data_IF_863085742624
#
_entry.id   IF_863085742624
#
_cell.length_a   1.000
_cell.length_b   1.000
_cell.length_c   1.000
_cell.angle_alpha   90.00
_cell.angle_beta   90.00
_cell.angle_gamma   90.00
#
_symmetry.space_group_name_H-M   'P 1'
#
loop_
_entity.id
_entity.type
_entity.pdbx_description
1 polymer ?
#
# COMPACT_ATOMS: atom_id res chain seq x y z
N UNK A 1 15.63 -15.95 11.67
CA UNK A 1 15.45 -14.94 10.51
C UNK A 1 14.04 -15.00 9.90
N UNK A 2 14.57 -16.17 8.77
CA UNK A 2 13.41 -16.15 8.08
C UNK A 2 11.78 -16.06 8.47
N UNK A 3 11.27 -16.79 9.61
CA UNK A 3 10.00 -16.95 9.95
C UNK A 3 9.50 -15.18 10.23
N UNK A 4 10.26 -14.76 11.29
CA UNK A 4 10.56 -13.19 11.95
C UNK A 4 10.20 -11.81 10.27
N UNK A 5 11.06 -12.35 9.91
CA UNK A 5 10.66 -11.32 8.69
C UNK A 5 9.16 -11.60 7.67
N UNK A 6 9.00 -13.09 7.48
CA UNK A 6 7.68 -13.54 7.14
C UNK A 6 6.44 -12.74 7.53
N UNK A 7 6.20 -13.05 9.04
CA UNK A 7 5.04 -12.67 10.29
C UNK A 7 5.43 -11.47 10.16
N UNK A 8 6.39 -10.78 9.70
CA UNK A 8 6.74 -8.93 9.99
C UNK A 8 6.19 -8.16 8.63
N UNK A 9 6.15 -9.20 7.22
CA UNK A 9 5.39 -9.00 6.43
C UNK A 9 4.22 -9.51 6.33
N UNK A 10 3.80 -10.38 6.68
CA UNK A 10 2.23 -10.78 6.75
C UNK A 10 1.27 -9.72 8.10
N UNK A 11 2.08 -8.96 9.08
CA UNK A 11 1.28 -8.37 9.86
C UNK A 11 1.04 -6.52 9.43
N UNK A 12 2.06 -6.09 8.13
CA UNK A 12 2.26 -5.28 8.02
C UNK A 12 1.33 -5.81 6.69
N UNK A 13 1.08 -6.29 5.63
CA UNK A 13 0.00 -6.09 5.21
C UNK A 13 -1.66 -6.61 5.64
N UNK A 14 -1.72 -6.74 6.81
CA UNK A 14 -2.79 -6.88 7.95
C UNK A 14 -2.79 -5.77 8.23
N UNK A 15 -2.01 -4.73 8.47
CA UNK A 15 -2.32 -3.42 8.90
C UNK A 15 -2.47 -2.44 7.54
N UNK A 16 -2.16 -2.90 6.31
CA UNK A 16 -2.80 -1.81 4.82
C UNK A 16 -4.20 -2.28 4.98
N UNK A 17 -4.29 -3.34 4.86
CA UNK A 17 -6.01 -3.83 4.57
C UNK A 17 -6.37 -3.38 5.34
N UNK A 18 -6.48 -3.54 6.91
CA UNK A 18 -7.45 -2.46 7.93
C UNK A 18 -6.87 -1.44 7.83
N UNK A 19 -6.44 -0.18 7.79
CA UNK A 19 -6.29 0.92 7.26
C UNK A 19 -7.20 1.29 6.15
N UNK A 20 -6.87 0.80 5.03
CA UNK A 20 -7.78 0.51 3.72
C UNK A 20 -9.38 0.63 3.84
N UNK A 21 -10.27 -0.91 4.69
CA UNK A 21 -11.18 -0.86 5.17
C UNK A 21 -11.58 0.39 6.09
N UNK A 22 -10.89 0.36 7.33
CA UNK A 22 -11.50 1.61 8.00
C UNK A 22 -11.91 2.60 7.00
N UNK A 23 -10.70 3.29 6.16
CA UNK A 23 -10.91 4.51 5.19
C UNK A 23 -12.22 4.35 4.64
N UNK A 24 -12.76 3.18 3.86
CA UNK A 24 -13.86 2.44 3.52
C UNK A 24 -14.95 2.78 3.92
N UNK A 25 -15.04 2.12 5.30
CA UNK A 25 -16.38 2.21 6.00
C UNK A 25 -16.94 3.36 6.71
N UNK A 26 -17.81 4.18 6.01
CA UNK A 26 -18.84 5.08 5.77
C UNK A 26 -19.47 5.26 7.28
N UNK A 27 -19.58 4.31 8.05
CA UNK A 27 -20.49 3.98 9.32
C UNK A 27 -19.53 3.89 10.79
N UNK A 28 -18.49 4.51 10.59
CA UNK A 28 -17.24 3.96 11.77
C UNK A 28 -17.62 5.18 12.86
N UNK A 29 -18.48 6.40 12.37
CA UNK A 29 -18.94 7.72 13.52
C UNK A 29 -19.99 6.97 14.37
N UNK A 30 -20.82 6.02 14.09
CA UNK A 30 -21.54 5.33 15.13
C UNK A 30 -20.85 4.77 16.53
N UNK A 31 -19.50 4.32 16.35
CA UNK A 31 -18.97 3.53 17.47
C UNK A 31 -18.43 4.63 18.25
N UNK A 32 -18.59 5.86 17.63
CA UNK A 32 -18.13 7.01 18.41
C UNK A 32 -19.11 7.86 18.43
N UNK A 33 -20.14 8.34 19.46
CA UNK A 33 -20.68 8.95 18.57
C UNK A 33 -20.62 10.62 18.84
N UNK A 34 -19.79 10.18 19.70
CA UNK A 34 -18.97 12.10 20.29
C UNK A 34 -18.51 12.87 19.20
N UNK A 35 -18.08 11.76 18.66
CA UNK A 35 -17.45 12.60 17.72
C UNK A 35 -18.37 13.63 16.17
N UNK A 36 -19.74 13.43 16.62
CA UNK A 36 -20.08 14.00 15.38
C UNK A 36 -21.30 15.48 15.71
N UNK A 37 -20.39 16.93 15.68
CA UNK A 37 -20.32 17.82 16.15
C UNK A 37 -21.57 18.76 14.80
N UNK A 38 -22.23 19.47 15.03
CA UNK A 38 -22.66 20.54 14.06
C UNK A 38 -22.05 20.96 12.88
N UNK A 39 -21.02 21.39 13.03
CA UNK A 39 -19.55 21.40 12.05
C UNK A 39 -19.10 20.77 11.24
N UNK A 40 -19.70 19.41 11.52
CA UNK A 40 -18.73 18.36 11.26
C UNK A 40 -19.62 17.29 10.37
N UNK A 41 -19.51 16.96 9.15
CA UNK A 41 -20.15 16.52 8.40
C UNK A 41 -19.95 15.25 8.48
N UNK A 42 -20.44 14.04 8.02
CA UNK A 42 -20.18 11.87 8.11
C UNK A 42 -18.88 11.89 7.89
N UNK A 43 -18.06 12.56 6.75
CA UNK A 43 -16.98 12.41 6.41
C UNK A 43 -15.74 12.89 7.38
N UNK A 44 -16.19 13.63 7.89
CA UNK A 44 -15.07 14.80 9.06
C UNK A 44 -15.54 13.79 10.29
N UNK A 45 -16.53 13.57 10.99
CA UNK A 45 -16.73 12.27 11.61
C UNK A 45 -15.90 11.00 11.61
N UNK A 46 -16.06 10.33 10.41
CA UNK A 46 -15.39 8.76 10.14
C UNK A 46 -14.10 9.21 10.11
N UNK A 47 -13.53 10.34 9.31
CA UNK A 47 -12.00 10.37 9.96
C UNK A 47 -11.25 10.57 11.57
N UNK A 48 -12.44 11.68 11.88
CA UNK A 48 -11.64 11.50 13.43
C UNK A 48 -11.87 10.44 14.28
N UNK A 49 -12.78 9.65 14.05
CA UNK A 49 -13.24 8.27 14.65
C UNK A 49 -12.11 7.23 14.07
N UNK A 50 -11.84 7.58 12.82
CA UNK A 50 -10.36 6.52 12.32
C UNK A 50 -8.61 6.98 12.60
N UNK A 51 -8.93 8.31 13.52
CA UNK A 51 -7.53 8.76 14.64
C UNK A 51 -7.50 8.28 15.34
N UNK A 52 -8.89 8.35 15.94
CA UNK A 52 -8.52 7.50 17.43
C UNK A 52 -8.67 6.19 17.96
N UNK A 53 -8.99 5.22 16.69
CA UNK A 53 -8.58 4.06 16.95
C UNK A 53 -7.40 3.93 16.63
N UNK A 54 -6.87 4.55 16.02
CA UNK A 54 -5.08 4.34 14.94
C UNK A 54 -4.09 4.52 16.46
N UNK A 55 -4.62 5.99 17.36
CA UNK A 55 -3.88 6.31 18.16
C UNK A 55 -3.85 5.07 19.55
N UNK A 56 -5.21 4.82 19.49
CA UNK A 56 -5.68 3.66 20.76
C UNK A 56 -4.83 2.55 20.61
N UNK A 57 -4.80 1.89 19.15
CA UNK A 57 -3.81 0.86 18.60
C UNK A 57 -2.38 1.47 18.68
N UNK A 58 -2.03 2.30 18.29
CA UNK A 58 -0.20 2.42 18.41
C UNK A 58 0.03 2.19 20.03
N UNK A 59 -0.71 2.78 20.61
CA UNK A 59 -0.59 2.86 22.63
C UNK A 59 -0.63 1.63 22.80
N UNK A 60 -1.28 0.78 22.64
CA UNK A 60 -1.20 -0.97 23.15
C UNK A 60 -0.53 -1.64 22.73
N UNK A 61 0.26 -1.39 20.80
CA UNK A 61 1.14 -1.93 20.32
C UNK A 61 1.96 -1.48 20.93
N UNK A 62 2.59 -0.33 21.16
CA UNK A 62 3.91 0.44 22.02
C UNK A 62 3.72 -0.48 23.09
N UNK A 63 3.21 -0.61 24.28
CA UNK A 63 3.00 -1.36 25.67
C UNK A 63 3.08 -2.36 25.47
N UNK A 64 2.99 -2.98 24.75
CA UNK A 64 3.04 -4.98 24.33
C UNK A 64 4.65 -4.54 24.00
N UNK A 65 5.28 -4.22 23.19
CA UNK A 65 6.35 -4.21 22.81
C UNK A 65 7.72 -3.57 23.87
N UNK A 66 6.90 -3.02 24.61
CA UNK A 66 7.81 -2.45 25.92
C UNK A 66 7.84 -3.72 26.84
N UNK A 67 6.76 -4.34 26.92
CA UNK A 67 6.56 -5.40 28.21
C UNK A 67 7.00 -6.36 27.43
N UNK A 68 7.21 -6.84 25.98
CA UNK A 68 7.31 -8.42 25.68
C UNK A 68 8.92 -8.34 25.02
N UNK A 69 9.75 -7.18 24.89
CA UNK A 69 10.91 -7.14 24.34
C UNK A 69 12.04 -6.50 26.02
N UNK A 70 12.50 -7.87 25.88
CA UNK A 70 13.79 -7.64 26.87
C UNK A 70 14.95 -6.79 26.92
N UNK A 71 15.08 -6.02 27.20
CA UNK A 71 16.28 -4.92 26.75
C UNK A 71 17.46 -5.76 27.23
N UNK A 72 18.25 -6.16 26.39
CA UNK A 72 19.93 -6.39 26.82
C UNK A 72 20.74 -5.52 27.32
N UNK A 73 21.42 -5.36 28.21
CA UNK A 73 22.15 -4.08 28.15
C UNK A 73 23.38 -4.12 27.23
N UNK A 74 23.47 -3.14 26.16
CA UNK A 74 24.55 -2.99 25.96
C UNK A 74 26.12 -3.15 26.30
N UNK A 75 26.51 -3.96 26.40
CA UNK A 75 27.89 -4.04 27.29
C UNK A 75 28.93 -2.95 26.78
N UNK A 76 29.58 -2.15 28.16
CA UNK A 76 30.17 -1.02 27.76
C UNK A 76 31.37 -1.13 27.08
N UNK A 77 31.53 -2.10 26.40
CA UNK A 77 33.06 -2.71 25.92
C UNK A 77 33.26 -2.20 24.27
N UNK A 78 31.01 -2.46 23.71
CA UNK A 78 31.64 -2.01 22.42
C UNK A 78 31.51 -0.18 22.33
N UNK A 79 31.58 0.82 23.49
CA UNK A 79 31.52 1.92 23.72
C UNK A 79 32.96 2.39 23.47
N UNK A 80 34.02 1.66 23.64
CA UNK A 80 35.43 1.75 23.93
C UNK A 80 36.22 1.82 22.81
N UNK A 81 35.78 0.91 22.05
CA UNK A 81 35.90 1.17 20.77
C UNK A 81 35.64 1.83 19.62
N UNK A 82 34.31 2.27 20.27
CA UNK A 82 33.65 3.24 18.95
C UNK A 82 34.33 4.77 18.93
N UNK A 83 34.80 5.03 20.69
CA UNK A 83 35.57 6.47 20.72
C UNK A 83 36.88 6.46 19.84
N UNK A 84 37.16 5.42 19.87
CA UNK A 84 38.91 5.74 19.10
C UNK A 84 38.59 5.88 17.44
N UNK A 85 37.29 5.32 16.82
CA UNK A 85 37.45 5.62 15.39
C UNK A 85 36.61 6.73 15.13
N UNK A 86 37.05 7.86 15.05
CA UNK A 86 35.87 9.16 14.63
C UNK A 86 36.03 9.06 13.03
N UNK A 87 35.49 8.17 12.39
CA UNK A 87 35.77 7.99 10.88
C UNK A 87 34.11 8.95 10.75
N UNK A 88 34.49 9.16 9.59
CA UNK A 88 33.39 10.13 9.06
C UNK A 88 32.22 9.54 8.63
N UNK A 89 31.16 9.50 9.22
CA UNK A 89 29.77 8.44 9.05
C UNK A 89 29.25 8.64 7.66
N UNK A 90 29.53 9.47 6.75
CA UNK A 90 28.94 10.06 5.61
C UNK A 90 30.37 9.30 4.39
N UNK A 91 31.73 9.38 4.61
CA UNK A 91 32.95 8.69 4.06
C UNK A 91 32.41 7.14 3.89
N UNK A 92 32.06 6.41 5.18
CA UNK A 92 32.17 5.14 5.37
C UNK A 92 30.70 4.82 4.27
N UNK A 93 29.03 5.64 5.01
CA UNK A 93 28.52 5.53 4.00
C UNK A 93 28.78 5.53 2.38
N UNK A 94 29.57 6.20 1.93
CA UNK A 94 29.27 6.40 0.54
C UNK A 94 30.04 4.71 -0.42
N UNK A 95 31.22 5.04 0.89
CA UNK A 95 32.37 4.17 0.32
C UNK A 95 31.75 2.40 0.70
N UNK A 96 30.84 2.17 0.97
CA UNK A 96 29.92 1.07 1.20
C UNK A 96 29.12 1.00 0.17
N UNK A 97 28.25 1.87 -0.23
CA UNK A 97 27.65 2.07 -1.68
C UNK A 97 28.58 2.23 -2.79
N UNK A 98 29.85 2.42 -2.86
CA UNK A 98 30.71 2.29 -4.11
C UNK A 98 30.95 0.82 -4.54
N UNK A 99 31.13 0.31 -3.40
CA UNK A 99 32.05 -1.29 -3.08
C UNK A 99 31.12 -2.04 -3.17
N UNK A 100 29.58 -1.73 -3.34
CA UNK A 100 28.28 -2.64 -3.84
C UNK A 100 28.39 -2.98 -5.18
N UNK A 101 28.72 -4.64 -5.33
CA UNK A 101 28.48 -5.08 -6.95
C UNK A 101 27.25 -4.67 -7.81
N UNK A 102 27.43 -4.67 -9.64
CA UNK A 102 26.87 -3.81 -10.53
C UNK A 102 25.53 -4.09 -9.97
N UNK A 103 24.97 -5.82 -9.77
CA UNK A 103 23.53 -6.19 -9.72
C UNK A 103 23.26 -5.54 -8.74
N UNK A 104 23.58 -5.32 -7.68
CA UNK A 104 22.63 -4.52 -6.72
C UNK A 104 22.34 -3.34 -6.98
N UNK A 105 23.56 -2.46 -7.36
CA UNK A 105 23.05 -1.09 -8.03
C UNK A 105 21.70 -1.46 -8.98
N UNK A 106 21.80 -2.21 -9.62
CA UNK A 106 20.61 -2.43 -10.62
C UNK A 106 19.24 -2.53 -9.98
N UNK A 107 19.50 -3.72 -9.01
CA UNK A 107 18.41 -3.88 -7.93
C UNK A 107 17.60 -2.53 -7.19
N UNK A 108 18.53 -1.60 -6.59
CA UNK A 108 18.42 -0.62 -5.76
C UNK A 108 17.87 0.71 -7.18
N UNK A 109 17.97 0.62 -8.53
CA UNK A 109 17.50 1.57 -9.48
C UNK A 109 16.08 1.39 -9.58
N UNK A 110 16.14 -0.14 -10.10
CA UNK A 110 14.42 -0.86 -10.30
C UNK A 110 13.70 -0.90 -9.07
N UNK A 111 14.22 -0.79 -7.71
CA UNK A 111 13.54 -1.05 -6.44
C UNK A 111 13.25 1.12 -6.25
N UNK A 112 13.94 1.96 -6.49
CA UNK A 112 13.66 3.03 -6.66
C UNK A 112 12.45 3.73 -7.57
N UNK A 113 12.48 3.20 -9.01
CA UNK A 113 11.93 3.45 -9.81
C UNK A 113 10.29 2.49 -9.87
N UNK A 114 10.50 1.49 -9.04
CA UNK A 114 9.27 0.72 -8.55
C UNK A 114 8.35 1.53 -7.70
N UNK A 115 9.17 1.90 -6.49
CA UNK A 115 8.53 2.67 -5.77
C UNK A 115 7.89 4.41 -6.18
N UNK A 116 8.65 5.22 -7.13
CA UNK A 116 8.43 6.11 -8.24
C UNK A 116 6.87 5.75 -8.89
N UNK A 117 6.80 4.47 -9.08
CA UNK A 117 5.56 4.35 -9.59
C UNK A 117 4.74 3.97 -9.24
N UNK A 118 4.73 3.12 -8.11
CA UNK A 118 3.51 3.10 -7.04
C UNK A 118 2.95 4.18 -6.10
N UNK A 119 3.90 5.47 -5.58
CA UNK A 119 3.59 6.48 -4.86
C UNK A 119 2.31 7.20 -5.68
N UNK A 120 2.80 7.55 -6.75
CA UNK A 120 1.53 8.39 -7.53
C UNK A 120 0.41 7.58 -7.77
N UNK A 121 0.70 6.29 -7.87
CA UNK A 121 -0.68 5.48 -8.07
C UNK A 121 -1.47 5.03 -6.73
N UNK A 122 -0.81 4.97 -6.05
CA UNK A 122 -1.51 4.83 -4.91
C UNK A 122 -2.26 6.48 -3.89
N UNK A 123 -2.09 7.76 -4.78
CA UNK A 123 -2.29 9.29 -4.33
C UNK A 123 -3.48 9.00 -5.16
N UNK A 124 -3.30 9.10 -6.77
CA UNK A 124 -4.36 9.20 -7.53
C UNK A 124 -5.31 8.21 -8.24
N UNK A 125 -5.29 6.77 -7.90
CA UNK A 125 -6.11 6.04 -7.79
C UNK A 125 -7.72 6.08 -7.80
N UNK A 126 -7.75 6.52 -6.14
CA UNK A 126 -8.92 6.25 -5.73
C UNK A 126 -9.76 8.34 -6.52
N UNK A 127 -9.06 9.00 -6.47
CA UNK A 127 -9.15 10.00 -7.39
C UNK A 127 -9.78 9.73 -9.08
N UNK A 128 -8.91 8.51 -9.27
CA UNK A 128 -8.81 8.48 -10.74
C UNK A 128 -10.08 7.66 -10.68
N UNK A 129 -10.35 6.94 -10.08
CA UNK A 129 -11.25 6.16 -9.92
C UNK A 129 -12.89 6.95 -9.59
N UNK A 130 -12.77 8.01 -8.92
CA UNK A 130 -13.71 9.14 -8.76
C UNK A 130 -14.11 10.11 -9.88
N UNK A 131 -13.11 10.36 -10.30
CA UNK A 131 -13.50 11.74 -11.69
C UNK A 131 -13.22 10.94 -12.84
N UNK A 132 -12.74 9.94 -13.49
CA UNK A 132 -12.46 8.99 -14.35
C UNK A 132 -13.80 7.99 -14.89
N UNK A 133 -13.61 6.77 -13.90
CA UNK A 133 -14.24 5.81 -13.84
C UNK A 133 -15.67 6.46 -13.67
N UNK A 134 -16.21 7.18 -12.30
CA UNK A 134 -17.50 7.82 -11.69
C UNK A 134 -17.46 8.86 -12.28
N UNK A 135 -17.18 9.59 -12.96
CA UNK A 135 -17.71 10.98 -13.39
C UNK A 135 -17.36 11.92 -12.59
N UNK A 136 -17.43 11.90 -11.67
CA UNK A 136 -17.66 12.48 -10.55
C UNK A 136 -16.85 14.03 -10.44
N UNK A 137 -17.90 15.18 -9.82
CA UNK A 137 -17.18 16.84 -9.60
C UNK A 137 -16.58 16.38 -8.36
N UNK A 138 -15.38 16.86 -7.45
CA UNK A 138 -15.37 17.47 -6.39
C UNK A 138 -16.30 18.17 -5.62
N UNK A 139 -16.69 17.11 -4.38
CA UNK A 139 -18.08 18.02 -3.79
C UNK A 139 -19.54 16.90 -4.41
N UNK A 140 -19.80 16.70 -5.27
CA UNK A 140 -20.84 15.60 -5.41
C UNK A 140 -20.94 14.17 -4.74
N UNK A 141 -21.84 13.91 -4.62
CA UNK A 141 -22.10 12.32 -4.42
C UNK A 141 -21.64 11.81 -5.26
N UNK A 142 -21.46 11.42 -6.46
CA UNK A 142 -21.14 10.35 -7.25
C UNK A 142 -19.19 10.86 -7.07
N UNK A 143 -19.08 11.74 -6.56
CA UNK A 143 -17.20 11.63 -6.71
C UNK A 143 -16.78 11.27 -5.27
N UNK A 144 -17.86 11.16 -4.26
CA UNK A 144 -17.67 10.58 -2.86
C UNK A 144 -18.27 8.91 -2.98
N UNK A 145 -18.45 8.56 -4.05
CA UNK A 145 -19.09 7.57 -4.12
C UNK A 145 -17.72 6.69 -5.12
N UNK A 146 -17.37 6.95 -5.53
CA UNK A 146 -15.99 6.95 -6.45
C UNK A 146 -14.87 6.39 -5.58
N UNK A 147 -14.72 7.36 -4.31
CA UNK A 147 -13.59 7.44 -3.59
C UNK A 147 -13.85 6.28 -3.00
N UNK A 148 -15.01 5.97 -2.53
CA UNK A 148 -14.87 4.80 -1.64
C UNK A 148 -14.80 3.77 -2.57
N UNK A 149 -15.43 3.74 -3.71
CA UNK A 149 -14.93 2.42 -4.52
C UNK A 149 -13.80 2.54 -4.63
N UNK A 150 -13.25 3.55 -4.91
CA UNK A 150 -10.96 3.79 -4.95
C UNK A 150 -10.88 2.76 -3.66
N UNK A 151 -10.87 3.61 -2.41
CA UNK A 151 -10.60 2.82 -1.46
C UNK A 151 -11.04 1.36 -1.14
N UNK A 152 -12.31 0.99 -1.76
CA UNK A 152 -12.44 -0.79 -1.87
C UNK A 152 -11.55 -1.44 -2.89
N UNK A 153 -11.36 -1.01 -4.02
CA UNK A 153 -10.34 -1.42 -4.76
C UNK A 153 -8.80 -1.71 -3.83
N UNK A 154 -8.56 -0.52 -3.17
CA UNK A 154 -7.18 -0.58 -2.77
C UNK A 154 -7.22 -1.46 -1.36
N UNK A 155 -8.44 -2.22 -0.67
CA UNK A 155 -8.56 -2.88 0.25
C UNK A 155 -8.33 -4.46 -0.32
N UNK A 156 -8.78 -4.86 -1.83
CA UNK A 156 -8.92 -5.57 -2.29
C UNK A 156 -7.53 -6.19 -2.91
N UNK A 157 -6.83 -4.72 -3.51
CA UNK A 157 -5.24 -4.99 -3.57
C UNK A 157 -4.07 -5.38 -1.90
N UNK A 158 -4.91 -4.49 -1.14
CA UNK A 158 -3.94 -5.36 -0.41
C UNK A 158 -4.58 -6.71 0.27
N UNK A 159 -5.93 -7.02 0.65
CA UNK A 159 -5.90 -8.62 0.72
C UNK A 159 -5.32 -9.99 -0.65
N UNK A 160 -5.19 -9.14 -1.50
CA UNK A 160 -4.87 -9.96 -2.74
C UNK A 160 -2.84 -10.06 -2.39
N UNK A 161 -2.62 -8.93 -1.88
CA UNK A 161 -0.83 -8.70 -1.54
C UNK A 161 -0.85 -9.60 0.08
N UNK A 162 -1.93 -9.57 0.86
CA UNK A 162 -1.46 -10.32 2.23
C UNK A 162 -1.23 -11.65 1.65
N UNK A 163 -2.45 -12.56 0.91
CA UNK A 163 -2.71 -13.29 0.50
C UNK A 163 -1.22 -14.26 -0.45
N UNK A 164 -0.59 -13.12 -1.13
CA UNK A 164 0.73 -13.39 -1.75
C UNK A 164 1.87 -13.57 -1.10
N UNK A 165 1.88 -12.66 -0.21
CA UNK A 165 3.13 -12.72 0.57
C UNK A 165 3.28 -13.90 1.41
N UNK A 166 2.19 -15.13 1.47
CA UNK A 166 1.95 -16.31 1.82
C UNK A 166 2.52 -16.89 0.66
N UNK A 167 1.68 -17.01 -0.11
CA UNK A 167 1.78 -18.27 -1.68
C UNK A 167 3.77 -17.45 -2.79
N UNK A 168 4.17 -16.27 -1.81
CA UNK A 168 5.78 -16.21 -2.20
C UNK A 168 6.10 -17.28 -2.16
N UNK A 169 6.73 -17.90 -0.91
CA UNK A 169 7.49 -19.14 -0.89
C UNK A 169 7.51 -19.94 -1.20
N UNK A 170 6.25 -20.09 -1.48
CA UNK A 170 6.01 -21.54 -2.37
C UNK A 170 6.26 -21.37 -3.68
N UNK A 171 5.61 -20.21 -4.80
CA UNK A 171 6.52 -19.92 -5.63
C UNK A 171 7.53 -19.46 -6.05
N UNK A 172 8.35 -19.09 -4.90
CA UNK A 172 10.00 -18.97 -5.07
C UNK A 172 10.22 -20.22 -5.46
N UNK A 173 9.84 -21.00 -4.37
CA UNK A 173 10.47 -22.57 -4.90
C UNK A 173 9.93 -23.63 -6.09
N UNK A 174 8.69 -23.18 -6.31
CA UNK A 174 8.13 -23.73 -7.57
C UNK A 174 8.45 -23.37 -9.17
N UNK A 175 8.90 -21.64 -9.16
CA UNK A 175 9.42 -21.50 -10.17
C UNK A 175 10.79 -21.05 -10.48
N UNK A 176 11.57 -21.60 -9.87
CA UNK A 176 12.71 -21.63 -10.37
C UNK A 176 13.98 -20.26 -10.12
N UNK A 177 13.64 -19.79 -9.43
CA UNK A 177 14.09 -18.20 -9.01
C UNK A 177 13.47 -17.12 -8.22
N UNK A 178 14.36 -16.06 -7.35
CA UNK A 178 13.99 -15.33 -6.96
C UNK A 178 13.71 -14.12 -7.99
N UNK A 179 15.14 -14.16 -9.36
CA UNK A 179 14.92 -13.02 -10.04
C UNK A 179 13.83 -13.20 -11.06
N UNK A 180 13.24 -14.54 -11.61
CA UNK A 180 12.45 -14.44 -12.77
C UNK A 180 11.18 -14.13 -11.89
N UNK A 181 10.68 -14.75 -10.25
CA UNK A 181 9.33 -13.84 -9.75
C UNK A 181 9.55 -12.11 -9.89
N UNK A 182 10.53 -11.89 -9.76
CA UNK A 182 11.09 -10.00 -9.28
C UNK A 182 10.32 -9.44 -10.89
N UNK A 183 11.23 -10.27 -12.07
CA UNK A 183 11.28 -10.21 -13.36
C UNK A 183 9.38 -9.79 -13.61
N UNK A 184 8.88 -10.81 -13.54
CA UNK A 184 7.76 -11.14 -13.61
C UNK A 184 6.58 -9.94 -12.98
N UNK A 185 6.79 -9.68 -11.87
CA UNK A 185 6.15 -8.74 -10.59
C UNK A 185 6.28 -7.40 -11.77
N UNK A 186 7.50 -6.81 -12.19
CA UNK A 186 7.83 -5.53 -12.60
C UNK A 186 6.72 -5.42 -14.03
N UNK A 187 6.51 -7.34 -14.66
CA UNK A 187 5.84 -6.84 -16.32
C UNK A 187 4.69 -6.93 -15.30
N UNK A 188 3.83 -7.52 -14.81
CA UNK A 188 2.89 -7.67 -14.37
C UNK A 188 1.96 -5.79 -13.85
N UNK A 189 3.06 -5.34 -13.27
CA UNK A 189 2.77 -3.93 -12.66
C UNK A 189 2.65 -3.01 -13.90
N UNK A 190 3.86 -3.04 -15.16
CA UNK A 190 3.74 -2.99 -16.38
C UNK A 190 2.01 -3.19 -16.98
N UNK A 191 2.13 -3.77 -17.53
CA UNK A 191 0.45 -4.43 -17.95
C UNK A 191 -0.55 -3.67 -17.07
N UNK A 192 -0.88 -3.61 -15.60
CA UNK A 192 -1.72 -3.44 -15.04
C UNK A 192 -2.09 -1.41 -15.13
N UNK A 193 -1.10 -1.18 -14.92
CA UNK A 193 -0.22 0.51 -15.43
C UNK A 193 -1.26 0.30 -17.11
N UNK A 194 -0.91 -0.19 -17.70
CA UNK A 194 -1.37 0.06 -19.07
C UNK A 194 -3.01 -0.03 -19.03
N UNK A 195 -3.15 -1.01 -18.85
CA UNK A 195 -4.59 -1.68 -18.31
C UNK A 195 -5.80 -0.33 -17.78
N UNK A 196 -5.22 0.35 -16.98
CA UNK A 196 -5.66 1.95 -16.03
C UNK A 196 -6.19 2.70 -17.58
N UNK A 197 -5.12 2.78 -18.44
CA UNK A 197 -5.55 3.64 -19.88
C UNK A 197 -6.74 3.22 -20.09
N UNK A 198 -6.79 1.98 -20.86
CA UNK A 198 -8.04 0.94 -21.19
C UNK A 198 -9.17 1.11 -20.24
N UNK A 199 -9.18 0.64 -19.21
CA UNK A 199 -10.30 0.82 -18.32
C UNK A 199 -11.14 2.55 -18.41
N UNK A 200 -9.99 3.41 -18.07
CA UNK A 200 -9.92 5.02 -18.51
C UNK A 200 -10.63 5.17 -19.87
N UNK A 201 -9.87 4.35 -21.15
CA UNK A 201 -11.02 4.51 -22.53
C UNK A 201 -12.55 4.25 -22.55
N UNK A 202 -12.66 3.19 -22.19
CA UNK A 202 -13.60 2.06 -21.74
C UNK A 202 -14.66 3.20 -20.84
N UNK A 203 -14.38 3.30 -19.78
CA UNK A 203 -15.19 3.93 -19.32
C UNK A 203 -15.85 5.18 -19.78
N UNK A 204 -14.91 6.27 -20.28
CA UNK A 204 -15.70 7.74 -20.95
C UNK A 204 -16.01 7.12 -22.13
N UNK A 205 -16.38 6.19 -23.20
CA UNK A 205 -17.07 5.33 -23.91
C UNK A 205 -18.51 5.04 -23.66
N UNK A 206 -18.40 4.81 -22.29
CA UNK A 206 -19.35 3.93 -21.74
C UNK A 206 -20.16 5.00 -20.92
N UNK A 207 -20.03 6.10 -20.34
CA UNK A 207 -20.27 7.48 -19.74
C UNK A 207 -21.91 7.36 -20.51
N UNK A 208 -23.21 6.89 -19.61
CA UNK A 208 -24.24 7.30 -20.13
C UNK A 208 -25.06 8.75 -19.09
N UNK A 209 -25.55 9.28 -19.65
CA UNK A 209 -26.61 10.47 -19.22
C UNK A 209 -27.72 10.13 -18.80
N UNK A 210 -28.55 10.41 -17.92
CA UNK A 210 -29.71 11.29 -17.36
C UNK A 210 -30.44 11.90 -18.29
N UNK A 211 -31.75 11.63 -18.47
CA UNK A 211 -32.59 13.40 -19.23
C UNK A 211 -32.11 14.04 -18.85
N UNK A 212 -32.06 14.23 -17.44
CA UNK A 212 -31.72 15.58 -16.96
C UNK A 212 -29.98 16.42 -16.89
N UNK A 213 -29.68 15.17 -18.19
CA UNK A 213 -27.74 15.41 -18.48
C UNK A 213 -26.57 15.07 -16.89
N UNK A 214 -27.69 14.50 -15.97
CA UNK A 214 -26.68 14.03 -14.99
C UNK A 214 -25.89 12.55 -15.19
N UNK A 215 -24.61 12.32 -15.12
CA UNK A 215 -23.95 11.66 -14.93
C UNK A 215 -24.22 10.01 -14.32
N UNK A 216 -24.96 8.90 -15.47
CA UNK A 216 -25.22 8.16 -14.48
C UNK A 216 -24.01 7.17 -14.33
N UNK A 217 -23.92 6.18 -13.01
CA UNK A 217 -23.25 4.84 -12.38
C UNK A 217 -22.38 4.43 -13.50
N UNK A 218 -20.97 4.24 -13.56
CA UNK A 218 -20.50 3.39 -14.75
C UNK A 218 -21.24 2.09 -14.44
N UNK A 219 -21.36 1.16 -15.71
CA UNK A 219 -21.80 0.13 -16.34
C UNK A 219 -20.53 -1.08 -15.15
N UNK A 220 -21.89 -2.04 -14.42
CA UNK A 220 -21.04 -3.17 -13.80
C UNK A 220 -19.64 -3.66 -14.53
N UNK A 221 -19.27 -3.71 -15.86
CA UNK A 221 -17.85 -4.50 -16.68
C UNK A 221 -17.25 -3.22 -16.66
N UNK A 222 -17.50 -2.25 -16.25
CA UNK A 222 -15.89 -1.27 -16.39
C UNK A 222 -15.66 -1.00 -14.65
N UNK A 223 -16.57 -1.54 -13.92
CA UNK A 223 -16.02 -1.26 -12.27
C UNK A 223 -15.95 -2.69 -12.00
N UNK A 224 -16.07 -3.68 -12.53
CA UNK A 224 -15.31 -5.00 -12.72
C UNK A 224 -13.99 -4.90 -13.30
N UNK A 225 -14.03 -4.02 -14.22
CA UNK A 225 -12.25 -3.89 -15.05
C UNK A 225 -11.54 -3.57 -14.44
N UNK A 226 -11.93 -2.17 -13.53
CA UNK A 226 -10.95 -1.39 -12.38
C UNK A 226 -10.90 -2.14 -11.31
N UNK A 227 -11.76 -3.00 -10.54
CA UNK A 227 -11.41 -3.99 -9.54
C UNK A 227 -10.28 -4.89 -9.99
N UNK A 228 -10.55 -5.36 -11.14
CA UNK A 228 -9.69 -6.63 -11.48
C UNK A 228 -8.20 -6.24 -11.17
N UNK A 229 -8.21 -4.51 -12.20
CA UNK A 229 -6.62 -4.02 -12.36
C UNK A 229 -6.14 -3.86 -11.06
N UNK A 230 -6.91 -2.80 -9.94
CA UNK A 230 -6.14 -3.65 -8.47
C UNK A 230 -6.12 -4.29 -7.67
N UNK A 231 -6.80 -5.51 -8.08
CA UNK A 231 -6.24 -6.84 -7.40
C UNK A 231 -5.36 -7.67 -7.76
N UNK A 232 -5.09 -7.41 -9.19
CA UNK A 232 -3.69 -8.09 -9.45
C UNK A 232 -2.54 -6.98 -9.07
N UNK A 233 -2.70 -5.94 -9.16
CA UNK A 233 -1.33 -5.18 -8.76
C UNK A 233 -1.19 -5.09 -7.30
N UNK A 234 -1.92 -5.71 -6.28
CA UNK A 234 -1.71 -6.87 -4.74
C UNK A 234 -0.25 -7.92 -4.96
N UNK A 235 -0.23 -8.31 -6.47
CA UNK A 235 0.62 -9.50 -6.82
C UNK A 235 1.94 -8.70 -6.60
N UNK A 236 2.24 -7.30 -7.81
CA UNK A 236 3.72 -7.19 -7.43
C UNK A 236 3.86 -6.12 -6.14
N UNK A 237 2.82 -5.76 -5.85
CA UNK A 237 3.25 -4.91 -4.29
C UNK A 237 3.77 -5.95 -2.93
N UNK A 238 3.06 -7.26 -3.22
CA UNK A 238 3.68 -8.51 -2.43
C UNK A 238 5.17 -8.93 -2.08
N UNK A 239 5.29 -9.30 -3.72
CA UNK A 239 6.87 -9.42 -4.55
C UNK A 239 7.49 -8.05 -4.03
N UNK A 240 7.19 -7.18 -4.00
CA UNK A 240 8.51 -5.74 -4.11
C UNK A 240 8.81 -6.14 -2.35
N UNK A 241 7.68 -5.96 -1.92
CA UNK A 241 8.03 -6.33 -0.23
C UNK A 241 8.84 -7.11 0.47
N UNK A 242 8.71 -8.48 -0.18
CA UNK A 242 8.96 -9.85 0.38
C UNK A 242 10.74 -9.35 -0.27
N UNK A 243 11.04 -9.15 -1.27
CA UNK A 243 11.96 -9.25 -2.14
C UNK A 243 13.15 -8.79 -1.04
N UNK A 244 12.39 -7.60 -1.05
CA UNK A 244 13.38 -6.18 0.22
C UNK A 244 13.80 -7.01 1.21
N UNK A 245 12.64 -7.61 2.02
CA UNK A 245 12.99 -8.13 3.24
C UNK A 245 13.84 -9.45 3.11
N UNK A 246 13.86 -9.99 1.75
CA UNK A 246 14.79 -11.04 1.23
C UNK A 246 16.38 -11.40 1.16
N UNK A 247 16.71 -9.75 0.87
CA UNK A 247 17.72 -9.15 1.00
C UNK A 247 18.42 -9.03 2.17
N UNK A 248 17.55 -8.20 3.00
CA UNK A 248 17.91 -7.85 4.83
C UNK A 248 18.30 -9.18 5.40
#
# INVERSE_FOLDING_TARGET
MRVANALFSFFSAIGSVLGYAAGSYSSLHKIFPFTKTKACDIYCANLKSCFFISISLLLVLTAIALICVKEHVLEKDIIKESKKTKVPFFGDLILALKDLPRAMWLLLLVCALNSIAWFPFLLYDTDWMAKEVYGGKVGNILYNKGVHAGALGLMLNSIVAGVMSIVLELMARRLGGVKKLWAGSNLILATCLAMTILVTKMAQRSRRYDPNGDILPPPAGVKAGAFLVFSTLGIPLAVSLSFISFFN
#
